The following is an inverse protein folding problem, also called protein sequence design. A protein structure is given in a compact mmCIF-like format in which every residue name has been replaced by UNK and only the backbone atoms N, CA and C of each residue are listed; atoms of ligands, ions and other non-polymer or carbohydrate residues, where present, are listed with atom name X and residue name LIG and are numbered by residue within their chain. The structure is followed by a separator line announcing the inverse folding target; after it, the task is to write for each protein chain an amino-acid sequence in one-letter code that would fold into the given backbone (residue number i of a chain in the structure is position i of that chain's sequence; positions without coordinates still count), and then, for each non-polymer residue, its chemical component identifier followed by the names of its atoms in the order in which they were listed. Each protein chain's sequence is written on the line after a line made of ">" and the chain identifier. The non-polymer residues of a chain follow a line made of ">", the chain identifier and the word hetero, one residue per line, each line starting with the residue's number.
data_IF_550373954741
#
_entry.id   IF_550373954741
#
_cell.length_a   1.000
_cell.length_b   1.000
_cell.length_c   1.000
_cell.angle_alpha   90.00
_cell.angle_beta   90.00
_cell.angle_gamma   90.00
#
_symmetry.space_group_name_H-M   'P 1'
#
loop_
_entity.id
_entity.type
_entity.pdbx_description
1 polymer ?
#
# COMPACT_ATOMS: atom_id res chain seq x y z
N UNK A 1 -35.85 10.13 -13.33
CA UNK A 1 -35.60 11.32 -12.94
C UNK A 1 -34.07 11.21 -12.62
N UNK A 2 -32.74 11.13 -13.50
CA UNK A 2 -31.69 10.96 -13.89
C UNK A 2 -30.78 12.28 -13.38
N UNK A 3 -30.70 12.16 -12.02
CA UNK A 3 -29.23 13.50 -11.49
C UNK A 3 -28.43 13.00 -12.20
N UNK A 4 -27.60 13.97 -13.08
CA UNK A 4 -26.23 13.98 -13.62
C UNK A 4 -25.62 14.51 -12.77
N UNK A 5 -24.80 13.35 -12.24
CA UNK A 5 -23.74 14.15 -11.27
C UNK A 5 -22.20 15.07 -11.91
N UNK A 6 -22.33 15.95 -12.58
CA UNK A 6 -21.02 16.68 -13.41
C UNK A 6 -19.62 16.11 -12.50
N UNK A 7 -18.32 15.93 -13.46
CA UNK A 7 -17.60 15.54 -12.77
C UNK A 7 -16.93 16.74 -12.31
N UNK A 8 -16.03 17.34 -11.18
CA UNK A 8 -15.14 17.92 -10.84
C UNK A 8 -14.59 18.72 -12.19
N UNK A 9 -15.08 19.44 -12.79
CA UNK A 9 -14.42 20.15 -13.63
C UNK A 9 -12.68 20.80 -13.04
N UNK A 10 -11.94 19.97 -13.95
CA UNK A 10 -10.46 20.36 -13.62
C UNK A 10 -10.32 21.94 -13.34
N UNK A 11 -9.85 22.54 -12.42
CA UNK A 11 -10.24 24.42 -12.35
C UNK A 11 -8.89 24.21 -13.24
N UNK A 12 -9.54 25.11 -13.99
CA UNK A 12 -8.16 26.09 -15.19
C UNK A 12 -8.25 27.22 -14.34
N UNK A 13 -7.44 26.93 -13.20
CA UNK A 13 -6.89 27.47 -12.17
C UNK A 13 -4.94 27.90 -11.84
N UNK A 14 -4.94 28.51 -13.08
CA UNK A 14 -3.29 29.12 -13.14
C UNK A 14 -2.35 28.43 -13.10
N UNK A 15 -2.14 27.28 -14.42
CA UNK A 15 -0.73 26.99 -14.05
C UNK A 15 0.32 28.02 -13.53
N UNK A 16 1.44 27.68 -12.83
CA UNK A 16 2.24 28.42 -12.59
C UNK A 16 3.04 29.25 -13.49
N UNK A 17 3.12 30.55 -12.97
CA UNK A 17 4.59 30.79 -14.19
C UNK A 17 5.72 30.29 -13.76
N UNK A 18 7.13 29.58 -14.66
CA UNK A 18 8.13 29.59 -13.82
C UNK A 18 8.43 27.73 -13.78
N UNK A 19 9.20 26.73 -13.77
CA UNK A 19 9.61 25.65 -13.51
C UNK A 19 9.45 25.96 -11.99
N UNK A 20 9.67 26.43 -11.11
CA UNK A 20 9.89 26.38 -9.80
C UNK A 20 8.44 26.62 -9.01
N UNK A 21 7.84 27.12 -9.32
CA UNK A 21 6.44 27.85 -9.16
C UNK A 21 5.47 26.29 -9.43
N UNK A 22 5.80 25.69 -10.47
CA UNK A 22 4.91 24.16 -11.32
C UNK A 22 5.72 22.72 -10.21
N UNK A 23 6.75 23.35 -9.27
CA UNK A 23 7.68 22.18 -9.23
C UNK A 23 6.89 22.15 -7.47
N UNK A 24 6.92 23.65 -7.12
CA UNK A 24 5.95 23.36 -5.82
C UNK A 24 5.04 23.33 -5.42
N UNK A 25 3.71 23.31 -6.65
CA UNK A 25 2.53 22.90 -6.47
C UNK A 25 2.53 21.21 -6.33
N UNK A 26 3.62 20.74 -7.42
CA UNK A 26 3.34 19.28 -7.38
C UNK A 26 4.09 18.62 -5.79
N UNK A 27 5.23 19.00 -5.01
CA UNK A 27 6.00 19.03 -3.76
C UNK A 27 4.46 19.04 -3.14
N UNK A 28 3.78 19.97 -2.75
CA UNK A 28 2.44 20.11 -2.05
C UNK A 28 1.27 18.92 -2.27
N UNK A 29 1.34 19.01 -3.50
CA UNK A 29 -0.03 17.64 -3.72
C UNK A 29 0.78 16.36 -3.35
N UNK A 30 1.93 15.89 -3.99
CA UNK A 30 2.59 14.90 -3.21
C UNK A 30 2.53 14.77 -1.64
N UNK A 31 2.91 15.76 -1.03
CA UNK A 31 3.10 15.73 0.66
C UNK A 31 1.53 15.31 1.03
N UNK A 32 0.76 15.81 0.51
CA UNK A 32 -1.09 15.57 0.85
C UNK A 32 -1.16 14.47 0.43
N UNK A 33 -1.11 13.90 -0.92
CA UNK A 33 -1.77 12.35 -1.01
C UNK A 33 -0.44 11.45 0.06
N UNK A 34 0.79 11.41 -0.04
CA UNK A 34 1.80 10.51 0.99
C UNK A 34 0.95 11.00 2.25
N UNK A 35 0.32 12.42 2.98
CA UNK A 35 -0.44 12.06 4.52
C UNK A 35 -1.46 11.52 4.29
N UNK A 36 -2.42 11.29 3.40
CA UNK A 36 -3.91 11.18 3.15
C UNK A 36 -3.11 9.22 3.45
N UNK A 37 -2.19 8.75 2.39
CA UNK A 37 -2.25 7.53 2.24
C UNK A 37 -1.53 6.76 3.59
N UNK A 38 -0.67 7.59 4.37
CA UNK A 38 -0.25 7.39 5.49
C UNK A 38 -1.26 7.37 6.48
N UNK A 39 -2.00 8.07 6.67
CA UNK A 39 -3.78 8.21 7.50
C UNK A 39 -4.31 6.58 7.08
N UNK A 40 -4.85 6.47 5.79
CA UNK A 40 -5.27 5.12 5.71
C UNK A 40 -4.42 4.04 6.00
N UNK A 41 -3.19 3.89 5.65
CA UNK A 41 -2.55 2.41 5.81
C UNK A 41 -2.61 2.58 7.58
N UNK A 42 -2.58 3.80 8.38
CA UNK A 42 -2.89 3.67 9.88
C UNK A 42 -4.11 3.12 10.33
N UNK A 43 -5.37 3.05 9.57
CA UNK A 43 -6.47 3.23 9.83
C UNK A 43 -6.62 1.78 9.42
N UNK A 44 -6.11 1.18 8.30
CA UNK A 44 -6.36 -0.17 7.59
C UNK A 44 -5.76 -0.96 8.75
N UNK A 45 -4.65 -0.89 9.25
CA UNK A 45 -3.54 -1.37 9.92
C UNK A 45 -4.45 -1.75 11.53
N UNK A 46 -4.93 -0.50 12.24
CA UNK A 46 -5.87 -0.67 13.08
C UNK A 46 -7.07 -1.70 12.97
N UNK A 47 -7.89 -1.50 11.80
CA UNK A 47 -9.02 -2.56 11.18
C UNK A 47 -8.58 -3.86 11.47
N UNK A 48 -7.45 -4.48 10.44
CA UNK A 48 -6.66 -5.91 11.06
C UNK A 48 -6.64 -5.96 12.37
N UNK A 49 -5.92 -5.22 13.40
CA UNK A 49 -5.20 -5.38 14.53
C UNK A 49 -5.28 -4.07 15.60
N UNK A 50 -5.52 -3.73 16.47
CA UNK A 50 -5.34 -2.21 16.98
C UNK A 50 -4.52 -2.29 17.46
N UNK A 51 -3.34 -3.38 16.94
CA UNK A 51 -2.01 -3.37 17.93
C UNK A 51 -0.80 -3.38 16.46
N UNK A 52 -1.61 -3.74 15.39
CA UNK A 52 -0.85 -3.54 14.15
C UNK A 52 -0.05 -1.85 13.96
N UNK A 53 1.62 -2.35 13.73
CA UNK A 53 2.16 -0.88 12.63
C UNK A 53 1.63 -0.70 11.53
N UNK A 54 1.60 0.84 10.98
CA UNK A 54 1.77 0.43 9.51
C UNK A 54 2.75 -0.51 8.36
N UNK A 55 3.73 -0.45 9.25
CA UNK A 55 4.85 -1.32 8.66
C UNK A 55 4.69 -2.29 8.56
N UNK A 56 3.92 -2.97 9.52
CA UNK A 56 3.75 -4.15 9.96
C UNK A 56 2.54 -4.87 8.85
N UNK A 57 1.45 -3.99 8.91
CA UNK A 57 0.79 -4.09 7.72
C UNK A 57 0.92 -3.81 6.61
N UNK A 58 1.89 -3.09 5.74
CA UNK A 58 2.52 -3.62 4.66
C UNK A 58 3.00 -4.64 4.30
N UNK A 59 3.74 -4.92 5.29
CA UNK A 59 4.83 -6.46 5.22
C UNK A 59 3.45 -7.49 5.29
N UNK A 60 2.61 -7.70 5.72
CA UNK A 60 1.05 -8.55 5.99
C UNK A 60 0.66 -8.33 4.30
N UNK A 61 0.13 -7.42 3.99
CA UNK A 61 -0.41 -7.02 2.65
C UNK A 61 0.80 -7.72 1.21
N UNK A 62 2.18 -7.55 1.17
CA UNK A 62 2.61 -8.15 0.53
C UNK A 62 2.58 -9.33 0.75
N UNK A 63 2.72 -9.91 1.89
CA UNK A 63 2.93 -11.64 2.19
C UNK A 63 1.28 -12.04 1.85
N UNK A 64 0.29 -11.54 1.97
CA UNK A 64 -1.28 -12.46 1.57
C UNK A 64 -1.06 -12.12 -0.24
N UNK A 65 -0.71 -11.20 -0.75
CA UNK A 65 -0.83 -10.79 -2.09
C UNK A 65 -0.04 -11.80 -2.87
N UNK A 66 0.85 -12.25 -2.50
CA UNK A 66 2.47 -13.26 -3.09
C UNK A 66 1.68 -14.86 -2.54
N UNK A 67 1.44 -15.09 -1.42
CA UNK A 67 1.04 -16.35 -0.93
C UNK A 67 3.05 -16.60 0.28
N UNK A 68 2.49 -17.80 0.72
CA UNK A 68 4.16 -18.38 1.10
C UNK A 68 5.38 -17.74 0.65
N UNK A 69 6.38 -16.94 0.97
CA UNK A 69 7.66 -17.01 0.18
C UNK A 69 8.65 -16.73 1.43
N UNK A 70 9.97 -17.22 1.44
CA UNK A 70 11.14 -16.63 2.00
C UNK A 70 10.98 -15.44 2.31
N UNK A 71 11.95 -15.35 4.13
CA UNK A 71 12.21 -14.18 4.61
C UNK A 71 13.67 -13.52 3.88
N UNK A 72 14.03 -13.61 3.01
CA UNK A 72 15.03 -13.09 2.02
C UNK A 72 14.51 -12.41 1.18
N UNK A 73 13.90 -13.18 0.32
CA UNK A 73 12.48 -12.62 -0.92
C UNK A 73 11.46 -11.69 -0.40
N UNK A 74 10.91 -11.76 0.83
CA UNK A 74 9.89 -10.74 1.19
C UNK A 74 10.69 -9.18 1.86
N UNK A 75 11.89 -9.36 2.56
CA UNK A 75 12.89 -8.76 2.73
C UNK A 75 13.28 -7.58 1.52
N UNK A 76 13.80 -8.15 0.12
CA UNK A 76 14.51 -7.85 -1.18
C UNK A 76 12.82 -6.76 -1.81
N UNK A 77 11.87 -7.48 -1.42
CA UNK A 77 10.49 -6.83 -2.28
C UNK A 77 9.94 -5.98 -1.44
N UNK A 78 10.07 -5.70 0.17
CA UNK A 78 9.90 -4.47 0.80
C UNK A 78 10.85 -3.47 0.86
N UNK A 79 11.89 -3.85 0.18
CA UNK A 79 13.41 -2.63 0.47
C UNK A 79 13.70 -2.87 2.08
N UNK A 80 13.42 -3.97 2.26
CA UNK A 80 14.23 -3.89 4.19
C UNK A 80 15.06 -4.70 4.05
N UNK A 81 16.49 -4.38 5.10
CA UNK A 81 16.90 -5.10 5.78
C UNK A 81 16.54 -5.96 6.93
N UNK A 82 17.66 -6.66 7.16
CA UNK A 82 17.40 -8.07 7.61
C UNK A 82 16.39 -8.11 9.02
N UNK A 83 17.21 -6.75 9.67
CA UNK A 83 16.95 -6.27 11.01
C UNK A 83 15.38 -5.33 11.39
N UNK A 84 14.93 -5.03 9.91
CA UNK A 84 13.81 -4.21 10.21
C UNK A 84 13.08 -5.68 9.54
N UNK A 85 12.91 -6.02 8.69
CA UNK A 85 11.91 -7.40 8.31
C UNK A 85 11.70 -8.38 10.03
N UNK A 86 12.83 -8.76 10.12
CA UNK A 86 13.20 -9.67 11.42
C UNK A 86 11.63 -9.05 12.99
N UNK A 87 11.72 -7.89 12.91
CA UNK A 87 11.11 -7.31 13.94
C UNK A 87 9.15 -7.13 13.05
N UNK A 88 9.26 -6.46 11.92
CA UNK A 88 8.04 -6.68 11.56
C UNK A 88 7.14 -8.25 11.72
N UNK A 89 7.97 -9.26 11.10
CA UNK A 89 7.73 -10.41 11.41
C UNK A 89 7.38 -11.06 12.88
N UNK A 90 7.61 -10.69 13.48
CA UNK A 90 8.44 -11.04 15.47
C UNK A 90 7.14 -10.15 15.47
N UNK A 91 6.22 -9.02 15.11
CA UNK A 91 5.55 -8.34 15.58
C UNK A 91 3.84 -9.50 15.02
N UNK A 92 3.93 -9.46 13.39
CA UNK A 92 2.80 -10.30 12.92
C UNK A 92 2.78 -11.91 13.42
N UNK A 93 3.74 -12.13 14.47
CA UNK A 93 4.15 -13.87 14.33
C UNK A 93 3.14 -13.74 16.15
N UNK A 94 3.37 -12.41 16.77
CA UNK A 94 3.15 -12.34 18.35
C UNK A 94 1.12 -11.91 17.93
N UNK A 95 0.82 -11.59 16.89
CA UNK A 95 -0.62 -10.93 16.69
C UNK A 95 -1.07 -12.12 16.10
N UNK A 96 -0.36 -13.37 15.59
CA UNK A 96 -0.82 -14.60 15.08
C UNK A 96 -1.27 -14.53 13.58
N UNK A 97 -0.95 -13.46 12.91
CA UNK A 97 -1.02 -12.61 11.75
C UNK A 97 -0.32 -13.85 10.55
N UNK A 98 0.90 -14.01 11.12
CA UNK A 98 1.74 -15.02 10.21
C UNK A 98 1.87 -16.51 11.17
N UNK A 99 2.70 -17.25 10.18
CA UNK A 99 3.28 -18.40 10.86
C UNK A 99 5.05 -18.46 9.86
N UNK A 100 5.52 -19.54 10.74
CA UNK A 100 6.87 -19.52 10.30
C UNK A 100 7.25 -20.89 10.19
N UNK A 101 7.49 -21.71 9.04
CA UNK A 101 7.75 -22.97 8.90
C UNK A 101 8.67 -23.45 8.13
N UNK A 102 9.57 -24.71 8.42
CA UNK A 102 10.75 -24.85 7.21
C UNK A 102 9.96 -24.84 5.62
N UNK A 103 10.80 -24.77 4.47
CA UNK A 103 10.58 -24.69 3.39
C UNK A 103 10.70 -26.81 3.05
N UNK A 104 9.36 -27.18 2.77
CA UNK A 104 9.38 -28.44 2.58
C UNK A 104 10.67 -29.16 1.16
N UNK A 105 10.69 -28.56 0.84
CA UNK A 105 12.01 -28.01 -0.71
C UNK A 105 13.38 -28.07 0.26
N UNK A 106 13.32 -27.21 1.20
CA UNK A 106 14.39 -26.33 1.44
C UNK A 106 14.51 -26.54 2.49
N UNK A 107 14.86 -27.59 4.11
CA UNK A 107 14.79 -27.74 5.22
C UNK A 107 15.49 -26.79 5.97
N UNK A 108 16.59 -26.04 5.18
CA UNK A 108 17.35 -25.17 5.79
C UNK A 108 16.80 -23.49 5.40
N UNK A 109 15.50 -23.43 4.59
CA UNK A 109 15.18 -22.23 3.95
C UNK A 109 13.97 -21.88 5.42
N UNK A 110 13.62 -20.83 5.54
CA UNK A 110 12.25 -20.28 6.34
C UNK A 110 11.32 -19.51 5.54
N UNK A 111 10.30 -20.10 5.63
CA UNK A 111 9.38 -19.53 4.72
C UNK A 111 8.09 -19.39 5.88
N UNK A 112 7.71 -18.18 5.61
CA UNK A 112 6.90 -17.11 6.08
C UNK A 112 5.32 -17.30 4.96
N UNK A 113 4.30 -17.41 6.38
CA UNK A 113 3.02 -17.76 5.78
C UNK A 113 2.10 -16.42 6.24
N UNK A 114 0.99 -16.15 5.35
CA UNK A 114 0.11 -15.37 6.41
C UNK A 114 -0.83 -16.76 7.19
N UNK A 115 -1.31 -16.20 8.00
CA UNK A 115 -2.70 -17.15 8.59
C UNK A 115 -3.86 -17.22 7.92
N UNK A 116 -4.33 -18.12 7.99
CA UNK A 116 -6.11 -18.06 7.40
C UNK A 116 -6.88 -17.01 7.50
N UNK A 117 -6.96 -16.63 9.27
CA UNK A 117 -7.48 -15.76 9.96
C UNK A 117 -7.00 -14.33 9.03
N UNK A 118 -5.29 -14.03 9.11
CA UNK A 118 -4.77 -12.63 8.37
C UNK A 118 -5.65 -12.57 7.20
N UNK A 119 -5.74 -13.60 6.08
CA UNK A 119 -6.08 -13.90 4.95
C UNK A 119 -7.90 -13.67 4.79
N UNK A 120 -8.45 -13.87 5.60
CA UNK A 120 -9.72 -13.30 6.08
C UNK A 120 -10.04 -11.83 6.34
N UNK A 121 -8.93 -11.42 7.51
CA UNK A 121 -8.96 -9.88 7.69
C UNK A 121 -8.56 -8.97 6.31
N UNK A 122 -7.60 -9.76 5.99
CA UNK A 122 -7.49 -8.78 4.60
C UNK A 122 -7.99 -8.33 3.85
N UNK A 123 -9.19 -9.62 3.57
CA UNK A 123 -10.06 -9.30 2.35
C UNK A 123 -11.27 -8.63 2.87
N UNK A 124 -11.46 -8.39 4.47
CA UNK A 124 -12.23 -7.69 4.27
C UNK A 124 -11.79 -6.10 4.55
N UNK A 125 -10.89 -6.03 4.71
CA UNK A 125 -10.29 -4.49 4.10
C UNK A 125 -10.26 -4.31 2.90
N UNK A 126 -9.99 -4.85 1.75
CA UNK A 126 -10.16 -5.48 0.13
C UNK A 126 -11.27 -5.03 -0.12
N UNK A 127 -12.51 -5.37 0.59
CA UNK A 127 -13.64 -5.37 0.18
C UNK A 127 -14.30 -4.08 0.72
N UNK A 128 -13.72 -3.87 1.79
CA UNK A 128 -14.69 -2.37 2.38
C UNK A 128 -15.21 -1.15 1.47
N UNK A 129 -16.01 -0.65 1.83
CA UNK A 129 -16.44 0.19 1.07
C UNK A 129 -15.93 1.79 1.35
N UNK A 130 -15.08 1.35 2.05
CA UNK A 130 -14.46 3.05 2.37
C UNK A 130 -13.28 3.05 1.46
N UNK A 131 -12.57 2.61 0.25
CA UNK A 131 -11.60 3.09 -0.99
C UNK A 131 -11.92 4.29 -1.37
N UNK A 132 -12.05 5.18 -0.70
CA UNK A 132 -12.40 6.44 -1.81
C UNK A 132 -11.10 6.99 -2.67
N UNK A 133 -9.78 6.59 -2.56
CA UNK A 133 -8.92 6.47 -2.71
C UNK A 133 -9.24 5.74 -4.75
N UNK A 134 -9.42 4.63 -4.38
CA UNK A 134 -9.75 3.73 -5.33
C UNK A 134 -11.23 4.13 -6.07
N UNK A 135 -12.30 4.28 -5.11
CA UNK A 135 -13.18 4.96 -6.36
C UNK A 135 -13.16 6.12 -6.69
N UNK A 136 -12.15 7.29 -6.43
CA UNK A 136 -11.81 8.61 -6.93
C UNK A 136 -11.50 8.12 -8.44
N UNK A 137 -10.51 6.65 -7.90
CA UNK A 137 -9.55 6.76 -9.56
C UNK A 137 -10.19 5.60 -10.65
N UNK A 138 -11.12 4.97 -9.61
CA UNK A 138 -12.04 4.30 -11.14
C UNK A 138 -12.81 5.07 -11.28
N UNK A 139 -13.14 6.92 -11.76
CA UNK A 139 -13.65 7.36 -12.10
C UNK A 139 -13.03 8.35 -13.32
N UNK A 140 -11.95 8.07 -13.10
CA UNK A 140 -10.50 8.97 -13.91
C UNK A 140 -10.83 8.03 -15.28
N UNK A 141 -10.90 8.89 -16.62
CA UNK A 141 -10.40 7.71 -17.91
C UNK A 141 -8.70 6.68 -17.93
N UNK A 142 -9.19 5.74 -18.24
CA UNK A 142 -7.91 4.98 -18.29
C UNK A 142 -6.53 5.54 -18.89
N UNK A 143 -6.44 6.75 -19.87
CA UNK A 143 -5.38 7.32 -20.19
C UNK A 143 -4.83 8.58 -19.18
N UNK A 144 -5.39 8.57 -18.28
CA UNK A 144 -5.06 9.95 -17.18
C UNK A 144 -4.81 8.50 -15.99
N UNK A 145 -4.63 7.61 -15.79
CA UNK A 145 -4.44 6.34 -15.24
C UNK A 145 -3.07 6.02 -15.70
N UNK A 146 -3.08 5.85 -16.57
CA UNK A 146 -1.86 5.19 -17.18
C UNK A 146 -0.74 5.95 -17.40
N UNK A 147 -1.09 7.67 -17.74
CA UNK A 147 0.13 8.29 -18.09
C UNK A 147 0.51 8.95 -15.98
N UNK A 148 -0.37 8.74 -15.24
CA UNK A 148 -0.42 8.78 -13.80
C UNK A 148 0.66 7.99 -13.40
N UNK A 149 0.48 6.37 -13.39
CA UNK A 149 1.36 5.40 -13.43
C UNK A 149 3.02 5.34 -14.03
N UNK A 150 2.92 5.89 -15.33
CA UNK A 150 3.95 5.93 -16.31
C UNK A 150 5.05 7.23 -15.18
N UNK A 151 4.45 8.24 -15.44
CA UNK A 151 5.18 9.81 -14.22
C UNK A 151 5.67 9.38 -13.18
N UNK A 152 4.82 8.43 -12.37
CA UNK A 152 5.01 8.19 -10.99
C UNK A 152 6.58 7.01 -10.92
N UNK A 153 6.27 6.36 -12.08
CA UNK A 153 7.32 4.97 -11.73
C UNK A 153 8.75 6.28 -12.65
N UNK A 154 8.78 7.36 -13.24
CA UNK A 154 10.11 8.03 -13.53
C UNK A 154 9.97 8.86 -12.23
N UNK A 155 9.64 8.63 -11.23
CA UNK A 155 9.74 9.69 -9.80
C UNK A 155 10.46 8.43 -8.79
N UNK A 156 10.52 7.14 -9.27
CA UNK A 156 11.19 6.54 -7.95
C UNK A 156 12.36 6.58 -8.02
N UNK A 157 13.17 7.18 -6.60
CA UNK A 157 14.39 6.68 -6.65
C UNK A 157 14.84 5.54 -6.63
N UNK A 158 16.32 6.25 -7.18
CA UNK A 158 16.99 5.34 -7.81
C UNK A 158 17.88 4.36 -7.02
#
# INVERSE_FOLDING_TARGET
>A
MTSSGTPPTAGDDGVPDGLEARVGVLERQFAALFSAYRTRLRQQATDVDPALQPSGFRTLQELVDRGPVGAGELAESLGFDKSVLSRQLRQLESLGLVSRGQDPADRRAVVISPTDDAVARMERIRTGARDEFRTNLAEWPTRDLDELARLLANLRPR
#
